data_IF_058817886952
#
_entry.id   IF_058817886952
#
_cell.length_a   1.000
_cell.length_b   1.000
_cell.length_c   1.000
_cell.angle_alpha   90.00
_cell.angle_beta   90.00
_cell.angle_gamma   90.00
#
_symmetry.space_group_name_H-M   'P 1'
#
loop_
_entity.id
_entity.type
_entity.pdbx_description
1 polymer ?
#
# COMPACT_ATOMS: atom_id res chain seq x y z
N UNK A 1 -9.55 22.97 -1.24
CA UNK A 1 -10.10 23.66 -0.41
C UNK A 1 -11.64 22.60 -0.43
N UNK A 2 -11.55 21.57 0.31
CA UNK A 2 -12.39 20.28 0.50
C UNK A 2 -12.85 20.43 1.85
N UNK A 3 -14.28 20.01 2.45
CA UNK A 3 -14.55 19.93 3.51
C UNK A 3 -14.30 20.65 4.98
N UNK A 4 -14.94 21.90 4.85
CA UNK A 4 -15.05 22.79 6.34
C UNK A 4 -16.77 22.07 6.37
N UNK A 5 -16.78 21.03 6.95
CA UNK A 5 -17.71 20.74 7.93
C UNK A 5 -18.12 21.97 8.94
N UNK A 6 -19.30 22.68 8.71
CA UNK A 6 -19.76 23.87 10.03
C UNK A 6 -19.40 23.73 10.56
N UNK A 7 -18.80 24.78 11.47
CA UNK A 7 -18.08 24.10 13.24
C UNK A 7 -16.53 23.36 13.01
N UNK A 8 -16.16 23.01 12.12
CA UNK A 8 -15.45 21.77 12.63
C UNK A 8 -14.09 22.48 11.79
N UNK A 9 -13.15 21.95 12.57
CA UNK A 9 -11.61 22.55 12.62
C UNK A 9 -11.13 21.81 11.59
N UNK A 10 -10.03 22.99 10.74
CA UNK A 10 -8.82 22.24 9.69
C UNK A 10 -8.02 21.55 10.25
N UNK A 11 -8.45 20.27 10.52
CA UNK A 11 -7.57 19.18 10.98
C UNK A 11 -6.28 18.68 10.30
N UNK A 12 -6.24 18.95 8.88
CA UNK A 12 -5.46 18.38 8.33
C UNK A 12 -4.03 19.30 8.35
N UNK A 13 -4.98 20.77 8.46
CA UNK A 13 -3.77 21.99 8.23
C UNK A 13 -3.10 21.74 9.79
N UNK A 14 -4.18 22.20 11.04
CA UNK A 14 -3.65 21.79 12.31
C UNK A 14 -2.62 20.44 12.96
N UNK A 15 -2.77 19.52 12.46
CA UNK A 15 -2.13 17.97 12.52
C UNK A 15 -0.71 18.51 11.68
N UNK A 16 -0.95 18.53 10.72
CA UNK A 16 0.53 18.50 9.40
C UNK A 16 1.47 20.09 10.55
N UNK A 17 1.00 20.41 10.98
CA UNK A 17 2.36 21.64 11.72
C UNK A 17 2.83 21.19 12.90
N UNK A 18 2.21 20.33 13.40
CA UNK A 18 2.77 19.27 14.36
C UNK A 18 3.83 18.14 14.14
N UNK A 19 3.56 17.44 13.19
CA UNK A 19 4.09 16.17 12.23
C UNK A 19 5.40 16.68 11.58
N UNK A 20 6.15 15.23 11.59
CA UNK A 20 7.25 15.11 11.10
C UNK A 20 7.32 15.65 9.77
N UNK A 21 8.53 15.50 8.98
CA UNK A 21 7.97 16.16 7.06
C UNK A 21 7.47 14.94 6.49
N UNK A 22 7.92 13.70 6.47
CA UNK A 22 7.59 12.21 6.25
C UNK A 22 5.96 11.88 6.50
N UNK A 23 5.05 12.52 7.58
CA UNK A 23 4.33 11.84 7.69
C UNK A 23 3.68 13.00 8.02
N UNK A 24 2.32 12.69 7.17
CA UNK A 24 0.85 13.62 7.04
C UNK A 24 -0.56 13.32 6.47
N UNK A 25 -1.20 13.85 7.38
CA UNK A 25 -2.89 13.57 7.71
C UNK A 25 -3.02 14.59 6.19
N UNK A 26 -4.19 13.56 5.12
CA UNK A 26 -4.08 14.02 4.09
C UNK A 26 -5.65 14.12 3.85
N UNK A 27 -6.40 13.61 4.96
CA UNK A 27 -7.97 13.55 4.91
C UNK A 27 -8.09 13.74 6.50
N UNK A 28 -9.75 13.58 6.49
CA UNK A 28 -10.37 13.51 7.67
C UNK A 28 -12.32 13.16 7.46
N UNK A 29 -12.52 12.29 7.74
CA UNK A 29 -14.37 12.15 8.01
C UNK A 29 -14.67 12.29 9.43
N UNK A 30 -15.43 12.37 9.83
CA UNK A 30 -16.35 12.17 10.67
C UNK A 30 -17.27 10.37 10.62
N UNK A 31 -17.11 10.20 11.60
CA UNK A 31 -17.58 8.52 11.36
C UNK A 31 -18.37 7.75 12.47
N UNK A 32 -19.38 7.07 12.43
CA UNK A 32 -20.03 6.15 13.67
C UNK A 32 -19.38 6.19 14.51
N UNK A 33 -20.03 6.07 16.02
CA UNK A 33 -19.35 5.60 17.86
C UNK A 33 -18.68 4.37 17.49
N UNK A 34 -18.99 3.34 16.93
CA UNK A 34 -18.98 2.16 16.86
C UNK A 34 -17.77 1.63 16.03
N UNK A 35 -17.50 2.60 15.02
CA UNK A 35 -16.40 2.33 13.84
C UNK A 35 -15.44 1.97 14.09
N UNK A 36 -14.46 0.95 13.75
CA UNK A 36 -13.49 0.75 13.61
C UNK A 36 -12.66 0.67 12.57
N UNK A 37 -11.56 1.46 12.25
CA UNK A 37 -10.85 1.47 10.96
C UNK A 37 -10.01 0.33 10.67
N UNK A 38 -9.78 -0.44 11.72
CA UNK A 38 -8.87 -1.81 11.15
C UNK A 38 -10.29 -2.84 11.00
N UNK A 39 -11.46 -3.43 11.92
CA UNK A 39 -11.89 -4.59 11.72
C UNK A 39 -13.25 -4.15 10.79
N UNK A 40 -13.66 -3.03 10.39
CA UNK A 40 -14.84 -2.54 9.16
C UNK A 40 -13.67 -2.60 7.99
N UNK A 41 -12.44 -2.40 7.86
CA UNK A 41 -11.63 -2.23 6.35
C UNK A 41 -11.89 -3.54 6.09
N UNK A 42 -12.12 -3.98 4.44
CA UNK A 42 -12.69 -4.94 3.90
C UNK A 42 -11.81 -5.76 3.13
N UNK A 43 -10.72 -4.92 2.60
CA UNK A 43 -9.34 -5.20 2.13
C UNK A 43 -7.95 -3.76 2.00
N UNK A 44 -6.89 -4.15 1.34
CA UNK A 44 -6.39 -3.65 1.57
C UNK A 44 -5.14 -3.94 0.17
N UNK A 45 -4.74 -2.67 0.14
CA UNK A 45 -3.79 -2.73 -1.28
C UNK A 45 -2.30 -2.54 -0.90
N UNK A 46 -1.97 -3.21 -1.31
CA UNK A 46 0.03 -2.91 -1.11
C UNK A 46 0.57 -2.49 -2.34
N UNK A 47 1.90 -1.63 -2.40
CA UNK A 47 2.66 -1.34 -3.61
C UNK A 47 3.96 -1.54 -3.18
N UNK A 48 4.13 -2.66 -4.08
CA UNK A 48 6.28 -3.16 -3.75
C UNK A 48 6.99 -2.32 -5.51
N UNK A 49 7.45 -1.61 -4.99
CA UNK A 49 8.57 -0.67 -5.87
C UNK A 49 9.88 -1.65 -5.55
N UNK A 50 10.02 -1.86 -6.89
CA UNK A 50 11.70 -2.78 -7.39
C UNK A 50 12.77 -2.22 -8.03
N UNK A 51 14.02 -2.20 -8.08
CA UNK A 51 14.85 -1.59 -9.11
C UNK A 51 14.89 -2.68 -10.10
N UNK A 52 14.91 -2.18 -11.02
CA UNK A 52 14.48 -3.15 -12.51
C UNK A 52 15.30 -4.02 -12.73
N UNK A 53 16.33 -4.16 -12.32
CA UNK A 53 17.65 -4.97 -12.60
C UNK A 53 17.35 -6.30 -13.83
N UNK A 54 18.13 -7.79 -12.99
CA UNK A 54 17.73 -8.77 -14.82
C UNK A 54 16.06 -9.48 -13.68
N UNK A 55 15.34 -8.33 -13.78
CA UNK A 55 13.75 -9.47 -13.08
C UNK A 55 13.18 -9.77 -14.34
N UNK A 56 13.32 -11.06 -14.63
CA UNK A 56 12.05 -11.53 -15.25
C UNK A 56 10.51 -11.47 -15.04
N UNK A 57 9.99 -9.99 -15.64
CA UNK A 57 8.77 -9.68 -15.75
C UNK A 57 7.74 -10.89 -16.16
N UNK A 58 8.33 -11.52 -17.31
CA UNK A 58 6.98 -12.36 -17.67
C UNK A 58 7.02 -13.58 -16.37
N UNK A 59 8.13 -14.09 -16.19
CA UNK A 59 7.75 -15.17 -15.02
C UNK A 59 7.42 -14.66 -13.77
N UNK A 60 7.62 -13.35 -13.05
CA UNK A 60 7.09 -12.66 -12.14
C UNK A 60 5.46 -12.48 -12.40
N UNK A 61 4.98 -12.66 -13.50
CA UNK A 61 3.63 -12.42 -14.04
C UNK A 61 2.69 -13.73 -14.09
N UNK A 62 3.30 -15.01 -14.13
CA UNK A 62 3.02 -15.90 -14.33
C UNK A 62 2.75 -16.59 -12.59
N UNK A 63 3.99 -16.48 -12.27
CA UNK A 63 3.74 -16.72 -10.57
C UNK A 63 2.75 -16.10 -9.95
N UNK A 64 2.40 -14.06 -10.36
CA UNK A 64 1.51 -13.32 -9.53
C UNK A 64 -0.10 -14.16 -9.98
N UNK A 65 -0.30 -14.32 -11.49
CA UNK A 65 -1.13 -15.15 -11.42
C UNK A 65 -1.94 -16.24 -10.47
N UNK A 66 -0.78 -16.81 -10.31
CA UNK A 66 -1.49 -18.35 -9.41
C UNK A 66 -1.10 -18.08 -7.90
N UNK A 67 -0.98 -17.17 -7.61
CA UNK A 67 -1.36 -16.33 -6.20
C UNK A 67 -2.63 -15.98 -5.82
N UNK A 68 -3.83 -15.50 -7.02
CA UNK A 68 -5.20 -15.30 -7.18
C UNK A 68 -5.68 -15.85 -6.36
N UNK A 69 -6.89 -15.69 -5.72
CA UNK A 69 -7.69 -16.75 -5.00
C UNK A 69 -7.39 -16.96 -3.58
N UNK A 70 -8.24 -17.97 -3.08
CA UNK A 70 -8.43 -18.15 -1.89
C UNK A 70 -7.35 -19.55 -1.84
N UNK A 71 -6.01 -19.48 -0.44
CA UNK A 71 -5.35 -20.19 -0.60
C UNK A 71 -4.84 -19.96 0.89
N UNK A 72 -4.28 -21.18 1.31
CA UNK A 72 -3.37 -21.44 2.98
C UNK A 72 -1.53 -20.76 2.26
N UNK A 73 -1.87 -19.39 3.11
CA UNK A 73 -0.58 -18.77 2.71
C UNK A 73 0.36 -18.67 4.35
N UNK A 74 0.61 -20.35 4.81
CA UNK A 74 1.37 -20.75 6.20
C UNK A 74 2.91 -20.29 5.78
N UNK A 75 3.29 -20.40 4.35
CA UNK A 75 4.69 -20.68 4.11
C UNK A 75 5.01 -18.92 3.46
N UNK A 76 4.36 -18.20 3.75
CA UNK A 76 4.56 -16.65 3.33
C UNK A 76 4.49 -15.93 4.18
N UNK A 77 4.32 -16.49 5.48
CA UNK A 77 3.76 -15.52 6.68
C UNK A 77 4.97 -16.13 7.78
N UNK A 78 5.51 -14.78 8.31
CA UNK A 78 6.33 -15.14 9.77
C UNK A 78 5.13 -16.17 10.78
N UNK A 79 5.74 -17.30 11.44
CA UNK A 79 4.34 -17.53 12.56
C UNK A 79 4.67 -17.08 13.82
N UNK A 80 3.25 -16.80 14.22
CA UNK A 80 2.51 -16.06 15.09
C UNK A 80 2.20 -17.02 16.20
N UNK A 81 1.64 -17.78 17.38
CA UNK A 81 1.26 -18.20 18.26
C UNK A 81 -0.23 -17.75 18.16
N UNK A 82 -0.50 -16.23 17.86
CA UNK A 82 -1.50 -15.75 18.07
C UNK A 82 -2.78 -15.72 16.89
N UNK A 83 -2.04 -16.42 15.12
CA UNK A 83 -2.68 -16.54 14.15
C UNK A 83 -3.04 -18.47 14.32
N UNK A 84 -3.95 -18.33 14.16
CA UNK A 84 -4.72 -19.78 14.07
C UNK A 84 -5.43 -20.00 12.46
N UNK A 85 -5.49 -19.09 11.62
CA UNK A 85 -5.82 -19.20 10.42
C UNK A 85 -4.56 -18.59 9.42
N UNK A 86 -4.37 -18.85 8.24
CA UNK A 86 -3.11 -18.74 7.86
C UNK A 86 -4.05 -18.68 5.93
N UNK A 87 -5.44 -18.87 5.94
CA UNK A 87 -6.52 -19.16 4.45
C UNK A 87 -6.05 -17.71 4.34
N UNK A 88 -6.13 -16.98 3.28
CA UNK A 88 -6.40 -15.44 2.85
C UNK A 88 -6.94 -15.56 1.20
N UNK A 89 -7.31 -14.27 1.09
CA UNK A 89 -7.81 -14.40 -0.53
C UNK A 89 -7.14 -12.92 -1.29
N UNK A 90 -6.47 -13.71 -1.83
CA UNK A 90 -5.89 -12.43 -3.18
C UNK A 90 -7.25 -11.87 -3.95
N UNK A 91 -7.60 -10.65 -4.21
CA UNK A 91 -8.47 -10.56 -5.51
C UNK A 91 -7.84 -9.90 -6.80
N UNK A 92 -6.87 -9.41 -6.48
CA UNK A 92 -5.77 -8.78 -7.46
C UNK A 92 -4.05 -9.16 -7.17
N UNK A 93 -3.36 -9.14 -8.54
CA UNK A 93 -1.93 -9.44 -7.84
C UNK A 93 -1.25 -8.49 -9.57
N UNK A 94 -0.99 -7.96 -9.70
CA UNK A 94 -0.44 -7.30 -11.10
C UNK A 94 1.11 -6.95 -10.75
N UNK A 95 1.98 -7.01 -11.89
CA UNK A 95 3.47 -7.20 -11.85
C UNK A 95 3.01 -5.75 -13.32
N UNK A 96 3.70 -4.91 -13.09
CA UNK A 96 3.56 -3.58 -14.07
C UNK A 96 5.21 -3.39 -14.18
N UNK A 97 6.19 -2.98 -15.29
CA UNK A 97 6.65 -1.64 -15.72
C UNK A 97 6.51 -0.29 -15.04
N UNK A 98 7.19 0.00 -13.70
CA UNK A 98 6.92 1.43 -13.71
C UNK A 98 8.06 2.21 -14.49
N UNK A 99 6.64 2.87 -15.55
CA UNK A 99 7.27 4.48 -16.29
C UNK A 99 7.90 5.07 -15.65
N UNK A 100 9.25 5.99 -15.65
CA UNK A 100 10.17 6.99 -14.99
C UNK A 100 9.04 8.07 -15.13
N UNK A 101 9.14 8.81 -13.86
CA UNK A 101 8.69 10.40 -14.21
C UNK A 101 9.36 11.15 -15.70
N UNK A 102 8.15 12.11 -16.25
CA UNK A 102 8.62 12.56 -16.85
C UNK A 102 9.50 13.32 -16.77
N UNK A 103 10.74 13.54 -17.76
CA UNK A 103 11.88 14.77 -17.00
C UNK A 103 12.95 14.04 -16.32
N UNK A 104 12.81 12.55 -15.83
CA UNK A 104 13.79 11.62 -15.13
C UNK A 104 14.72 11.31 -16.39
N UNK A 105 16.14 12.11 -16.86
CA UNK A 105 16.89 11.84 -17.66
C UNK A 105 18.29 10.54 -16.93
N UNK A 106 18.04 8.88 -17.44
CA UNK A 106 18.73 8.15 -16.91
C UNK A 106 20.19 8.34 -16.82
N UNK A 107 20.94 8.60 -15.70
CA UNK A 107 22.13 9.13 -15.57
C UNK A 107 22.56 7.59 -15.58
N UNK A 108 23.53 7.67 -16.83
CA UNK A 108 24.34 7.25 -17.52
C UNK A 108 25.52 6.79 -16.37
N UNK A 109 25.84 5.33 -15.90
CA UNK A 109 26.24 4.89 -15.14
C UNK A 109 27.99 5.63 -14.78
N UNK A 110 28.14 5.84 -13.73
CA UNK A 110 29.59 5.64 -12.62
C UNK A 110 29.95 4.23 -12.71
N UNK A 111 30.76 4.04 -13.97
CA UNK A 111 31.66 3.41 -13.36
C UNK A 111 32.92 3.77 -12.30
N UNK A 112 32.73 2.70 -11.40
CA UNK A 112 33.63 2.63 -10.73
C UNK A 112 34.71 1.36 -10.50
#
# INVERSE_FOLDING_TARGET
SEGVVAGEMDYVRVLNRVLPPDVRVVSWAPVAADFSARFDATSRTYHYFFARGKLDIAAMRDAARRLVGEHDYRNFCKLDPNVSSFVRRISAFEVRPVEPPPGTVGGAGRRG
#
